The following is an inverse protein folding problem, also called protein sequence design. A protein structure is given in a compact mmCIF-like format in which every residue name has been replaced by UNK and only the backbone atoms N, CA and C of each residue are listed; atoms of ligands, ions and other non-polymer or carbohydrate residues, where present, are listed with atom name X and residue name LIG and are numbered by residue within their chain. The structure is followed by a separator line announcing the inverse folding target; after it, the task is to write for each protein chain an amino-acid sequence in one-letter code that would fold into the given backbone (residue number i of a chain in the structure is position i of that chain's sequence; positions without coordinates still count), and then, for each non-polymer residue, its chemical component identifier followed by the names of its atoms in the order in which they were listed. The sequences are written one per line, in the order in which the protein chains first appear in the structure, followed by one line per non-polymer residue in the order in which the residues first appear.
data_IF_958584020796
#
_entry.id   IF_958584020796
#
_cell.length_a   1.000
_cell.length_b   1.000
_cell.length_c   1.000
_cell.angle_alpha   90.00
_cell.angle_beta   90.00
_cell.angle_gamma   90.00
#
_symmetry.space_group_name_H-M   'P 1'
#
loop_
_entity.id
_entity.type
_entity.pdbx_description
1 polymer ?
#
# COMPACT_ATOMS: atom_id res chain seq x y z
N UNK A 1 -10.19 -5.92 39.23
CA UNK A 1 -9.62 -6.36 37.80
C UNK A 1 -8.49 -7.39 38.23
N UNK A 2 -8.86 -9.21 37.89
CA UNK A 2 -7.49 -9.68 38.70
C UNK A 2 -6.51 -9.81 37.10
N UNK A 3 -5.04 -9.26 37.70
CA UNK A 3 -3.75 -9.91 37.00
C UNK A 3 -4.43 -11.13 36.37
N UNK A 4 -4.68 -11.97 35.10
CA UNK A 4 -3.98 -13.46 35.11
C UNK A 4 -2.57 -13.34 34.76
N UNK A 5 -1.78 -14.25 35.63
CA UNK A 5 -0.57 -14.52 35.24
C UNK A 5 -0.31 -15.31 34.32
N UNK A 6 0.44 -14.84 33.60
CA UNK A 6 0.41 -15.50 32.09
C UNK A 6 1.72 -16.45 32.60
N UNK A 7 1.00 -17.92 32.35
CA UNK A 7 1.37 -18.64 32.94
C UNK A 7 2.25 -18.70 31.74
N UNK A 8 3.16 -20.42 32.21
CA UNK A 8 4.28 -21.16 31.18
C UNK A 8 3.56 -21.05 29.43
N UNK A 9 1.80 -21.54 29.46
CA UNK A 9 1.28 -21.68 28.25
C UNK A 9 1.76 -20.14 27.49
N UNK A 10 1.37 -19.24 28.20
CA UNK A 10 1.92 -18.26 27.15
C UNK A 10 3.27 -17.77 26.80
N UNK A 11 3.91 -18.17 27.07
CA UNK A 11 5.38 -18.46 26.40
C UNK A 11 5.00 -18.96 25.38
N UNK A 12 4.64 -20.38 25.73
CA UNK A 12 4.35 -21.35 24.11
C UNK A 12 4.18 -20.43 22.83
N UNK A 13 3.01 -20.04 23.33
CA UNK A 13 1.98 -19.43 22.02
C UNK A 13 2.54 -17.69 21.50
N UNK A 14 3.25 -17.27 22.50
CA UNK A 14 4.16 -16.56 21.53
C UNK A 14 5.51 -16.26 21.42
N UNK A 15 6.18 -17.55 21.60
CA UNK A 15 6.91 -18.46 20.84
C UNK A 15 6.68 -19.03 19.47
N UNK A 16 5.14 -19.46 19.66
CA UNK A 16 4.76 -20.39 17.95
C UNK A 16 4.69 -18.85 17.10
N UNK A 17 3.49 -17.80 18.01
CA UNK A 17 3.59 -16.63 17.23
C UNK A 17 4.35 -15.61 16.40
N UNK A 18 5.61 -15.86 17.37
CA UNK A 18 7.00 -15.34 16.70
C UNK A 18 7.70 -15.85 15.24
N UNK A 19 7.86 -17.45 15.51
CA UNK A 19 7.89 -18.18 14.69
C UNK A 19 6.99 -17.64 13.26
N UNK A 20 5.96 -17.61 13.44
CA UNK A 20 5.03 -17.68 11.94
C UNK A 20 4.97 -16.35 11.91
N UNK A 21 5.59 -15.40 12.78
CA UNK A 21 5.63 -13.84 12.04
C UNK A 21 7.18 -13.72 11.30
N UNK A 22 8.24 -14.34 11.80
CA UNK A 22 9.10 -14.85 11.29
C UNK A 22 9.12 -15.10 9.83
N UNK A 23 8.54 -16.04 9.32
CA UNK A 23 7.75 -16.72 8.34
C UNK A 23 7.00 -16.12 7.38
N UNK A 24 6.42 -15.06 7.74
CA UNK A 24 5.67 -14.42 7.34
C UNK A 24 6.63 -13.15 6.68
N UNK A 25 7.66 -12.55 7.59
CA UNK A 25 8.26 -11.43 7.32
C UNK A 25 9.56 -11.59 6.34
N UNK A 26 9.91 -13.11 6.63
CA UNK A 26 11.21 -13.64 5.50
C UNK A 26 11.31 -13.37 4.63
N UNK A 27 9.98 -13.48 3.62
CA UNK A 27 9.83 -12.42 2.47
C UNK A 27 10.31 -11.01 2.10
N UNK A 28 9.70 -10.47 3.27
CA UNK A 28 9.87 -8.84 2.98
C UNK A 28 11.88 -8.84 3.27
N UNK A 29 11.94 -9.58 4.60
CA UNK A 29 13.80 -9.50 4.73
C UNK A 29 14.57 -9.78 3.96
N UNK A 30 14.13 -10.50 2.54
CA UNK A 30 14.91 -11.18 1.30
C UNK A 30 14.61 -10.06 0.47
N UNK A 31 13.39 -9.25 0.68
CA UNK A 31 13.63 -8.60 -0.65
C UNK A 31 14.72 -6.88 0.01
N UNK A 32 14.40 -6.99 0.81
CA UNK A 32 14.95 -5.86 1.81
C UNK A 32 16.63 -5.86 1.11
N UNK A 33 16.89 -7.05 1.57
CA UNK A 33 18.68 -8.17 1.57
C UNK A 33 18.64 -7.73 0.33
N UNK A 34 18.09 -8.26 -0.62
CA UNK A 34 18.28 -8.19 -2.22
C UNK A 34 18.25 -6.74 -2.82
N UNK A 35 17.69 -5.33 -2.24
CA UNK A 35 17.81 -4.06 -2.72
C UNK A 35 19.19 -3.67 -2.46
N UNK A 36 20.37 -4.49 -1.46
CA UNK A 36 21.93 -4.30 -1.14
C UNK A 36 22.50 -4.86 -1.84
N UNK A 37 21.77 -5.98 -2.87
CA UNK A 37 23.14 -6.71 -3.51
C UNK A 37 23.19 -6.23 -4.82
N UNK A 38 24.79 -6.43 -4.89
CA UNK A 38 25.12 -6.10 -6.67
C UNK A 38 24.22 -6.72 -7.72
N UNK A 39 23.94 -6.74 -9.22
CA UNK A 39 23.51 -7.67 -9.92
C UNK A 39 24.22 -8.86 -9.99
N UNK A 40 25.46 -9.02 -9.86
CA UNK A 40 26.03 -9.82 -10.05
C UNK A 40 25.87 -10.80 -8.78
N UNK A 41 25.90 -10.53 -8.10
CA UNK A 41 25.57 -11.72 -6.62
C UNK A 41 24.11 -11.83 -6.64
N UNK A 42 23.04 -11.20 -7.05
CA UNK A 42 21.31 -11.09 -7.27
C UNK A 42 21.28 -12.51 -8.34
N UNK A 43 21.99 -12.41 -9.42
CA UNK A 43 22.31 -13.46 -10.44
C UNK A 43 23.12 -14.49 -10.44
N UNK A 44 24.06 -14.64 -9.30
CA UNK A 44 24.63 -15.70 -9.04
C UNK A 44 24.27 -17.20 -8.78
N UNK A 45 24.47 -18.49 -9.67
CA UNK A 45 23.91 -19.83 -9.49
C UNK A 45 24.93 -20.77 -8.59
N UNK A 46 25.18 -20.99 -7.21
CA UNK A 46 24.32 -20.86 -6.39
C UNK A 46 23.82 -19.51 -5.95
N UNK A 47 22.44 -19.21 -5.01
CA UNK A 47 22.64 -17.76 -4.62
C UNK A 47 23.41 -17.70 -3.52
N UNK A 48 24.25 -16.38 -3.76
CA UNK A 48 25.65 -16.18 -2.31
C UNK A 48 24.44 -15.69 -1.13
N UNK A 49 24.47 -15.95 -0.07
CA UNK A 49 23.84 -15.15 1.44
C UNK A 49 24.56 -14.33 1.69
N UNK A 50 25.90 -14.86 1.61
CA UNK A 50 26.80 -12.99 2.10
C UNK A 50 27.44 -12.73 1.04
N UNK A 51 27.37 -11.04 0.80
CA UNK A 51 27.36 -10.71 0.04
C UNK A 51 28.15 -8.91 0.69
N UNK A 52 28.71 -8.25 -0.14
CA UNK A 52 28.84 -6.81 0.56
C UNK A 52 27.98 -6.33 -0.08
N UNK A 53 26.96 -5.05 0.96
CA UNK A 53 26.21 -4.43 0.73
C UNK A 53 26.43 -3.01 -0.41
N UNK A 54 25.94 -3.08 -1.22
CA UNK A 54 26.26 -2.02 -2.31
C UNK A 54 24.64 -1.06 -2.65
N UNK A 55 25.11 0.40 -2.82
CA UNK A 55 23.70 1.51 -3.12
C UNK A 55 23.65 1.53 -4.57
N UNK A 56 24.38 0.79 -5.22
CA UNK A 56 24.16 1.33 -6.92
C UNK A 56 22.80 0.64 -7.48
N UNK A 57 21.94 -0.52 -6.88
CA UNK A 57 20.59 -0.13 -7.28
C UNK A 57 19.71 1.00 -6.92
N UNK A 58 19.50 1.57 -5.87
CA UNK A 58 19.43 2.85 -5.41
C UNK A 58 19.62 4.32 -6.70
N UNK A 59 20.92 4.01 -6.84
CA UNK A 59 21.57 4.66 -7.61
C UNK A 59 21.02 4.56 -9.08
N UNK A 60 20.92 3.30 -9.66
CA UNK A 60 20.44 3.26 -10.88
C UNK A 60 18.86 3.86 -10.97
N UNK A 61 18.37 3.50 -9.70
CA UNK A 61 16.57 3.63 -9.89
C UNK A 61 16.24 4.93 -9.83
N UNK A 62 17.52 5.82 -9.50
CA UNK A 62 17.15 7.52 -9.32
C UNK A 62 17.88 7.96 -10.15
N UNK A 63 19.07 7.64 -10.92
CA UNK A 63 19.81 8.69 -11.73
C UNK A 63 20.01 7.77 -12.92
N UNK A 64 20.07 6.74 -12.93
CA UNK A 64 19.85 5.97 -14.09
C UNK A 64 19.23 4.73 -14.75
N UNK A 65 18.69 4.62 -15.49
CA UNK A 65 18.60 2.78 -15.84
C UNK A 65 19.10 2.37 -17.15
N UNK A 66 19.60 1.14 -16.95
CA UNK A 66 19.59 0.06 -18.12
C UNK A 66 18.37 0.41 -19.23
N UNK A 67 18.76 0.87 -20.07
CA UNK A 67 17.91 0.47 -21.97
C UNK A 67 18.33 -0.54 -22.15
N UNK A 68 19.76 -0.47 -22.44
CA UNK A 68 20.50 -1.66 -23.02
C UNK A 68 21.60 -2.37 -22.14
N UNK A 69 22.65 -2.76 -22.36
CA UNK A 69 23.79 -3.27 -21.49
C UNK A 69 24.96 -2.38 -21.55
N UNK A 70 24.38 -1.23 -22.22
CA UNK A 70 26.15 -0.01 -22.54
C UNK A 70 25.25 1.14 -22.17
N UNK A 71 23.69 1.17 -22.62
CA UNK A 71 23.64 2.68 -22.39
C UNK A 71 22.19 2.78 -21.02
N UNK A 72 22.73 4.17 -20.31
CA UNK A 72 21.60 4.43 -19.50
C UNK A 72 21.04 5.46 -19.73
N UNK A 73 19.90 5.38 -19.25
CA UNK A 73 18.58 6.25 -19.27
C UNK A 73 18.09 6.75 -18.39
N UNK A 74 17.70 8.01 -18.66
CA UNK A 74 16.83 8.42 -17.18
C UNK A 74 15.30 8.11 -16.57
N UNK A 75 15.85 7.41 -15.54
CA UNK A 75 14.28 6.24 -15.30
C UNK A 75 13.11 7.28 -14.70
N UNK A 76 13.29 8.52 -14.97
CA UNK A 76 12.11 9.01 -14.18
C UNK A 76 11.46 9.12 -12.86
N UNK A 77 11.96 7.94 -12.16
CA UNK A 77 11.61 7.29 -11.06
C UNK A 77 11.27 8.29 -10.04
N UNK A 78 11.91 9.29 -9.88
CA UNK A 78 11.71 10.64 -9.05
C UNK A 78 10.14 11.37 -9.28
N UNK A 79 10.23 11.61 -10.29
CA UNK A 79 8.51 11.90 -11.25
C UNK A 79 7.64 11.15 -10.33
N UNK A 80 7.65 9.61 -10.55
CA UNK A 80 6.63 8.63 -10.66
C UNK A 80 6.40 8.36 -8.85
N UNK A 81 7.79 8.36 -8.16
CA UNK A 81 7.46 8.65 -6.45
C UNK A 81 7.05 9.61 -6.16
N UNK A 82 7.25 10.85 -6.49
CA UNK A 82 6.70 12.05 -6.16
C UNK A 82 4.99 12.09 -6.49
N UNK A 83 5.21 11.79 -7.57
CA UNK A 83 3.28 11.60 -7.84
C UNK A 83 2.65 10.57 -7.27
N UNK A 84 3.12 9.29 -6.78
CA UNK A 84 2.48 8.59 -5.79
C UNK A 84 2.23 8.91 -4.48
N UNK A 85 3.72 9.73 -3.82
CA UNK A 85 3.48 10.23 -2.60
C UNK A 85 2.04 11.30 -2.87
N UNK A 86 2.16 12.56 -3.49
CA UNK A 86 0.82 13.40 -3.91
C UNK A 86 -0.18 12.72 -4.10
N UNK A 87 -0.62 11.72 -4.96
CA UNK A 87 -1.55 10.91 -5.03
C UNK A 87 -2.24 10.34 -3.88
N UNK A 88 -1.29 9.70 -3.12
CA UNK A 88 -1.82 8.52 -1.97
C UNK A 88 -2.16 9.88 -1.11
N UNK A 89 -1.31 10.73 -0.31
CA UNK A 89 -1.20 11.65 0.47
C UNK A 89 -2.51 12.45 0.55
N UNK A 90 -2.70 13.25 -0.88
CA UNK A 90 -4.21 13.20 -0.91
C UNK A 90 -5.34 12.68 -0.63
N UNK A 91 -5.19 11.44 -1.39
CA UNK A 91 -6.52 10.99 -1.14
C UNK A 91 -6.30 10.16 0.78
N UNK A 92 -5.82 9.74 1.07
CA UNK A 92 -5.68 9.29 2.81
C UNK A 92 -6.47 10.56 3.41
N UNK A 93 -5.79 11.90 3.19
CA UNK A 93 -5.96 13.41 3.80
C UNK A 93 -7.37 13.18 3.65
N UNK A 94 -8.63 13.59 2.69
CA UNK A 94 -9.87 13.36 2.04
C UNK A 94 -10.34 12.18 2.47
N UNK A 95 -10.01 11.23 2.60
CA UNK A 95 -10.77 9.89 2.68
C UNK A 95 -11.11 9.88 4.43
N UNK A 96 -9.98 10.29 5.44
CA UNK A 96 -9.60 10.28 6.48
C UNK A 96 -10.92 11.71 7.28
N UNK A 97 -10.70 13.10 6.18
CA UNK A 97 -11.94 13.98 6.76
C UNK A 97 -12.94 13.54 6.56
N UNK A 98 -13.54 12.90 5.43
CA UNK A 98 -14.75 13.11 5.32
C UNK A 98 -15.27 11.90 6.16
N UNK A 99 -14.54 10.69 6.46
CA UNK A 99 -14.77 9.46 7.14
C UNK A 99 -14.77 9.84 8.79
N UNK A 100 -13.89 11.02 8.96
CA UNK A 100 -14.13 11.03 10.55
C UNK A 100 -15.47 12.38 10.68
N UNK A 101 -15.45 13.16 9.86
CA UNK A 101 -17.05 13.72 9.51
C UNK A 101 -18.50 13.08 10.09
N UNK A 102 -18.17 11.71 8.79
CA UNK A 102 -19.21 10.90 8.50
C UNK A 102 -19.05 9.88 10.18
N UNK A 103 -18.91 9.50 10.73
CA UNK A 103 -18.14 8.33 11.54
C UNK A 103 -18.33 9.35 13.21
N UNK A 104 -18.12 10.76 13.24
CA UNK A 104 -18.70 11.35 14.15
C UNK A 104 -20.33 11.89 13.84
N UNK A 105 -20.76 12.20 12.78
CA UNK A 105 -22.01 12.67 12.83
C UNK A 105 -22.60 11.55 12.94
N UNK A 106 -22.53 9.84 12.63
CA UNK A 106 -23.38 8.49 12.94
C UNK A 106 -23.27 8.43 14.45
N UNK A 107 -22.53 8.85 14.75
CA UNK A 107 -22.17 8.55 16.70
C UNK A 107 -23.18 9.44 17.33
N UNK A 108 -23.03 10.55 16.89
CA UNK A 108 -23.31 11.94 17.85
C UNK A 108 -24.83 12.09 17.25
N UNK A 109 -25.16 12.37 16.50
CA UNK A 109 -26.20 12.65 15.96
C UNK A 109 -27.51 11.09 15.52
N UNK A 110 -28.01 10.66 16.33
CA UNK A 110 -28.60 9.26 15.04
C UNK A 110 -29.96 9.46 14.38
N UNK A 111 -29.50 9.50 13.53
CA UNK A 111 -30.40 9.89 12.04
C UNK A 111 -31.48 8.00 12.02
N UNK A 112 -32.83 8.30 12.49
CA UNK A 112 -33.91 7.66 11.93
C UNK A 112 -33.13 6.61 10.62
N UNK A 113 -32.96 5.31 10.91
CA UNK A 113 -32.49 4.83 9.83
C UNK A 113 -30.79 4.41 9.60
N UNK A 114 -29.46 5.04 10.62
CA UNK A 114 -28.63 4.87 10.81
C UNK A 114 -28.29 3.57 10.56
N UNK A 115 -28.66 2.27 11.08
CA UNK A 115 -28.19 1.09 11.27
C UNK A 115 -28.38 0.83 9.14
N UNK A 116 -29.35 1.34 8.73
CA UNK A 116 -29.67 0.93 7.09
C UNK A 116 -28.56 1.74 6.47
N UNK A 117 -28.10 3.05 7.05
CA UNK A 117 -27.13 4.20 6.00
C UNK A 117 -25.89 3.09 6.04
N UNK A 118 -25.08 2.23 7.81
CA UNK A 118 -24.01 2.10 7.73
C UNK A 118 -24.26 0.38 7.19
N UNK A 119 -24.95 0.11 7.01
CA UNK A 119 -25.63 -1.50 6.52
C UNK A 119 -24.88 -1.22 4.76
N UNK A 120 -26.09 -0.35 3.97
CA UNK A 120 -25.44 0.33 2.84
C UNK A 120 -24.03 0.43 2.54
N UNK A 121 -23.61 1.25 3.11
CA UNK A 121 -22.00 1.49 3.00
C UNK A 121 -21.40 0.18 3.13
N UNK A 122 -21.48 -0.07 4.23
CA UNK A 122 -21.02 -1.96 4.14
C UNK A 122 -20.89 -2.65 3.09
N UNK A 123 -22.03 -2.74 2.37
CA UNK A 123 -22.57 -3.21 1.27
C UNK A 123 -22.11 -3.00 0.18
N UNK A 124 -21.62 -1.89 -0.14
CA UNK A 124 -21.01 -1.22 -1.53
C UNK A 124 -19.41 -1.68 -1.38
N UNK A 125 -18.71 -1.83 -0.02
CA UNK A 125 -17.67 -2.41 0.12
C UNK A 125 -17.45 -3.64 -0.39
N UNK A 126 -18.38 -4.88 -0.50
CA UNK A 126 -18.34 -5.95 -0.87
C UNK A 126 -18.52 -5.96 -2.43
N UNK A 127 -18.63 -4.90 -3.13
CA UNK A 127 -18.47 -5.17 -4.85
C UNK A 127 -17.36 -4.85 -5.19
N UNK A 128 -16.32 -5.86 -5.73
CA UNK A 128 -15.70 -6.07 -6.36
C UNK A 128 -15.44 -4.66 -7.21
N UNK A 129 -14.42 -3.60 -6.57
CA UNK A 129 -13.40 -2.88 -7.59
C UNK A 129 -13.91 -3.07 -8.94
N UNK A 130 -13.12 -4.31 -9.66
CA UNK A 130 -13.67 -4.30 -10.99
C UNK A 130 -14.67 -3.96 -11.65
N UNK A 131 -15.44 -4.39 -11.21
CA UNK A 131 -17.12 -3.85 -11.69
C UNK A 131 -17.48 -2.64 -12.32
N UNK A 132 -17.25 -1.75 -10.99
CA UNK A 132 -17.30 0.11 -10.50
C UNK A 132 -16.19 0.41 -11.04
N UNK A 133 -15.04 0.25 -11.31
CA UNK A 133 -14.18 0.62 -12.38
C UNK A 133 -14.42 1.37 -13.71
N UNK A 134 -15.30 0.39 -14.52
CA UNK A 134 -15.38 1.10 -16.02
C UNK A 134 -15.99 1.51 -16.16
N UNK A 135 -17.31 1.48 -15.08
CA UNK A 135 -18.22 2.93 -15.19
C UNK A 135 -17.68 4.10 -14.77
N UNK A 136 -17.03 4.34 -13.53
CA UNK A 136 -16.00 5.04 -13.19
C UNK A 136 -15.03 5.75 -14.55
N UNK A 137 -14.86 5.04 -15.34
CA UNK A 137 -13.86 5.46 -16.21
C UNK A 137 -14.55 6.33 -17.20
N UNK A 138 -15.98 5.38 -17.50
CA UNK A 138 -16.21 6.31 -18.73
C UNK A 138 -17.34 7.80 -17.95
N UNK A 139 -17.19 7.63 -16.68
CA UNK A 139 -17.56 9.01 -16.40
C UNK A 139 -16.82 10.05 -16.34
N UNK A 140 -15.39 10.00 -16.09
CA UNK A 140 -14.17 10.59 -15.96
C UNK A 140 -14.24 10.82 -17.27
N UNK A 141 -14.09 9.92 -18.31
CA UNK A 141 -13.93 10.23 -19.76
C UNK A 141 -14.48 12.14 -20.14
N UNK A 142 -16.00 11.46 -19.95
CA UNK A 142 -17.17 12.87 -20.29
C UNK A 142 -16.73 13.59 -19.36
N UNK A 143 -16.53 13.65 -18.05
CA UNK A 143 -16.01 14.85 -17.03
C UNK A 143 -14.75 15.34 -17.34
N UNK A 144 -13.87 14.92 -18.12
CA UNK A 144 -12.67 15.15 -18.40
C UNK A 144 -11.74 14.96 -17.43
N UNK A 145 -11.82 14.10 -16.16
CA UNK A 145 -11.01 13.82 -15.31
C UNK A 145 -10.22 13.02 -15.16
N UNK A 146 -10.30 11.65 -16.63
CA UNK A 146 -9.46 11.08 -16.97
C UNK A 146 -8.04 11.37 -17.45
N UNK A 147 -7.01 10.83 -17.06
CA UNK A 147 -5.51 10.96 -16.72
C UNK A 147 -5.41 12.19 -16.17
N UNK A 148 -6.42 12.89 -15.36
CA UNK A 148 -5.76 13.96 -14.20
C UNK A 148 -5.31 13.54 -12.36
N UNK A 149 -4.73 14.03 -11.89
CA UNK A 149 -4.24 13.91 -10.91
C UNK A 149 -5.68 13.77 -9.87
N UNK A 150 -7.12 14.97 -10.42
CA UNK A 150 -8.11 15.34 -9.31
C UNK A 150 -8.64 13.60 -9.31
N UNK A 151 -8.99 12.81 -10.80
CA UNK A 151 -9.60 12.02 -11.05
C UNK A 151 -9.24 10.65 -10.41
N UNK A 152 -7.76 10.92 -10.32
CA UNK A 152 -7.35 9.84 -9.57
C UNK A 152 -7.09 9.79 -8.07
N UNK A 153 -7.17 10.97 -7.02
CA UNK A 153 -7.21 10.99 -5.89
C UNK A 153 -8.77 11.64 -5.65
N UNK A 154 -10.07 11.33 -6.32
CA UNK A 154 -10.89 11.32 -6.15
C UNK A 154 -11.41 9.84 -6.38
N UNK A 155 -11.02 8.96 -7.35
CA UNK A 155 -11.35 7.78 -7.10
C UNK A 155 -10.70 6.96 -5.89
N UNK A 156 -9.29 6.75 -5.43
CA UNK A 156 -9.02 6.75 -4.46
C UNK A 156 -9.56 6.77 -2.99
N UNK A 157 -10.05 8.06 -3.05
CA UNK A 157 -10.72 8.69 -1.66
C UNK A 157 -12.11 7.89 -2.20
N UNK A 158 -12.42 7.46 -2.63
CA UNK A 158 -13.80 7.26 -2.85
C UNK A 158 -13.82 5.68 -2.33
N UNK A 159 -12.89 4.91 -2.86
CA UNK A 159 -12.56 3.30 -2.47
C UNK A 159 -12.16 2.93 -1.21
N UNK A 160 -11.80 4.19 -0.77
CA UNK A 160 -10.97 4.21 0.99
C UNK A 160 -11.77 4.80 1.92
N UNK A 161 -13.04 5.45 1.64
CA UNK A 161 -13.95 6.09 2.26
C UNK A 161 -14.74 4.71 2.99
#
# INVERSE_FOLDING_TARGET
MKKKAIGQAGWLWTGLASIVAFIYFFPVLFIILTAFRSRSDTLATPPKWFFTPTFENFYHIFFRAMANSTEYVATGFHVYFFNSIYISGMSVLLALLIGTLAAYGFSRHPLRGNDTYLFIILTTRMLPPIIVIVPIFLIFRITGLAGTYTGIILMYTAFNL
#
